data_IF_619536758818
#
_entry.id   IF_619536758818
#
_cell.length_a   1.000
_cell.length_b   1.000
_cell.length_c   1.000
_cell.angle_alpha   90.00
_cell.angle_beta   90.00
_cell.angle_gamma   90.00
#
_symmetry.space_group_name_H-M   'P 1'
#
loop_
_entity.id
_entity.type
_entity.pdbx_description
1 polymer ?
#
# COMPACT_ATOMS: atom_id res chain seq x y z
N UNK A 1 90.38 26.76 -31.68
CA UNK A 1 90.42 26.57 -29.81
C UNK A 1 89.72 27.66 -29.08
N UNK A 2 89.73 27.51 -28.38
CA UNK A 2 87.64 26.62 -27.62
C UNK A 2 87.03 27.94 -27.66
N UNK A 3 85.66 27.80 -27.44
CA UNK A 3 84.91 27.19 -26.13
C UNK A 3 83.39 27.62 -27.06
N UNK A 4 82.03 26.51 -26.63
CA UNK A 4 81.19 26.56 -25.98
C UNK A 4 80.62 27.61 -24.96
N UNK A 5 79.26 27.67 -25.16
CA UNK A 5 78.21 28.08 -24.45
C UNK A 5 77.26 28.29 -24.91
N UNK A 6 76.04 27.61 -24.49
CA UNK A 6 74.59 27.17 -25.01
C UNK A 6 73.65 28.17 -24.07
N UNK A 7 72.58 28.22 -24.96
CA UNK A 7 71.21 29.09 -23.85
C UNK A 7 70.54 28.88 -25.38
N UNK A 8 69.61 28.13 -25.60
CA UNK A 8 68.34 28.08 -25.21
C UNK A 8 67.36 28.63 -25.99
N UNK A 9 66.63 28.50 -27.51
CA UNK A 9 65.39 28.73 -27.66
C UNK A 9 64.18 28.06 -26.96
N UNK A 10 63.31 29.17 -26.52
CA UNK A 10 62.10 28.51 -26.22
C UNK A 10 60.80 29.57 -26.64
N UNK A 11 60.82 28.72 -27.68
CA UNK A 11 59.30 28.72 -28.55
C UNK A 11 58.20 27.88 -28.14
N UNK A 12 57.47 28.54 -27.41
CA UNK A 12 56.15 28.02 -26.53
C UNK A 12 54.90 28.07 -28.17
N UNK A 13 55.23 27.24 -28.78
CA UNK A 13 53.52 25.85 -28.92
C UNK A 13 52.60 25.38 -28.01
N UNK A 14 52.05 26.62 -28.18
CA UNK A 14 50.19 26.43 -27.82
C UNK A 14 49.53 25.48 -28.84
N UNK A 15 49.77 23.69 -28.53
CA UNK A 15 48.13 22.91 -29.04
C UNK A 15 47.33 22.98 -28.75
N UNK A 16 46.11 23.33 -28.97
CA UNK A 16 45.02 23.30 -28.95
C UNK A 16 44.50 21.29 -28.44
N UNK A 17 44.34 21.38 -27.33
CA UNK A 17 43.72 19.91 -26.74
C UNK A 17 42.43 19.97 -26.66
N UNK A 18 41.20 20.27 -27.73
CA UNK A 18 39.85 19.95 -27.04
C UNK A 18 39.69 18.05 -27.40
N UNK A 19 39.77 17.81 -26.38
CA UNK A 19 39.17 16.38 -26.94
C UNK A 19 37.51 16.82 -26.72
N UNK A 20 36.36 16.17 -27.18
CA UNK A 20 35.02 16.59 -27.02
C UNK A 20 34.97 16.23 -26.10
N UNK A 21 34.22 17.04 -25.00
CA UNK A 21 33.49 16.74 -23.70
C UNK A 21 32.11 16.47 -24.20
N UNK A 22 31.95 14.93 -23.82
CA UNK A 22 30.24 14.48 -23.97
C UNK A 22 29.89 14.47 -22.66
N UNK A 23 29.21 15.59 -22.46
CA UNK A 23 28.48 15.47 -21.40
C UNK A 23 27.23 14.74 -20.94
N UNK A 24 27.37 13.48 -20.20
CA UNK A 24 26.65 12.67 -19.62
C UNK A 24 25.43 13.41 -19.04
N UNK A 25 24.16 12.89 -18.99
CA UNK A 25 23.20 13.36 -18.01
C UNK A 25 23.18 12.64 -16.66
N UNK A 26 22.94 13.81 -16.19
CA UNK A 26 23.00 13.02 -14.70
C UNK A 26 22.07 12.43 -14.03
N UNK A 27 21.97 11.29 -13.86
CA UNK A 27 21.24 10.07 -13.40
C UNK A 27 21.16 10.50 -12.14
N UNK A 28 19.93 11.04 -12.09
CA UNK A 28 19.37 11.01 -10.37
C UNK A 28 18.53 9.77 -9.43
N UNK A 29 19.65 8.96 -8.86
CA UNK A 29 19.29 7.56 -8.44
C UNK A 29 17.97 8.20 -7.13
N UNK A 30 17.11 7.75 -6.79
CA UNK A 30 16.03 7.37 -5.90
C UNK A 30 17.03 7.38 -4.13
N UNK A 31 16.91 8.22 -3.73
CA UNK A 31 17.72 8.43 -1.87
C UNK A 31 16.85 6.44 -1.88
N UNK A 32 18.25 6.31 -1.02
CA UNK A 32 17.94 4.59 -0.39
C UNK A 32 16.67 4.57 0.65
N UNK A 33 16.10 3.74 1.03
CA UNK A 33 15.07 3.75 1.86
C UNK A 33 15.55 3.75 3.31
N UNK A 34 14.80 4.85 4.35
CA UNK A 34 15.98 4.94 5.29
C UNK A 34 15.15 3.92 6.38
N UNK A 35 15.94 3.77 7.77
CA UNK A 35 15.58 2.68 8.75
C UNK A 35 14.09 3.37 9.06
N UNK A 36 13.38 4.39 9.10
CA UNK A 36 12.66 4.88 9.60
C UNK A 36 11.70 4.21 8.57
N UNK A 37 11.63 4.34 7.09
CA UNK A 37 10.75 4.06 6.51
C UNK A 37 10.98 2.44 6.44
N UNK A 38 11.45 2.03 6.80
CA UNK A 38 11.54 0.41 7.31
C UNK A 38 10.35 -0.25 8.18
N UNK A 39 10.61 0.52 9.18
CA UNK A 39 10.02 0.63 10.81
C UNK A 39 8.82 1.00 10.49
N UNK A 40 8.46 2.00 9.81
CA UNK A 40 7.06 2.58 9.57
C UNK A 40 5.72 1.34 8.56
N UNK A 41 7.07 0.75 7.68
CA UNK A 41 6.28 -0.26 6.81
C UNK A 41 6.51 -2.15 7.28
N UNK A 42 7.13 -1.98 8.53
CA UNK A 42 6.75 -3.23 9.30
C UNK A 42 5.70 -2.77 10.57
N UNK A 43 6.02 -1.76 10.73
CA UNK A 43 4.32 -1.38 11.93
C UNK A 43 3.09 -1.54 10.94
N UNK A 44 3.37 -1.14 9.65
CA UNK A 44 1.88 -1.16 9.21
C UNK A 44 1.35 -2.53 8.71
N UNK A 45 2.24 -3.42 8.24
CA UNK A 45 2.17 -4.84 8.03
C UNK A 45 1.61 -5.47 9.43
N UNK A 46 2.03 -4.99 10.61
CA UNK A 46 1.79 -5.84 12.01
C UNK A 46 0.59 -5.09 12.07
N UNK A 47 -0.22 -3.83 12.11
CA UNK A 47 -1.28 -3.34 12.22
C UNK A 47 -2.52 -3.71 11.23
N UNK A 48 -2.05 -4.24 10.06
CA UNK A 48 -3.50 -4.55 8.99
C UNK A 48 -3.28 -6.20 9.25
N UNK A 49 -2.17 -6.75 9.79
CA UNK A 49 -2.31 -8.33 10.03
C UNK A 49 -3.21 -8.90 11.31
N UNK A 50 -3.01 -7.94 12.30
CA UNK A 50 -4.27 -7.41 13.88
C UNK A 50 -5.35 -7.24 13.06
N UNK A 51 -5.44 -6.22 12.23
CA UNK A 51 -6.80 -6.26 11.71
C UNK A 51 -7.68 -7.10 10.71
N UNK A 52 -6.93 -7.67 10.14
CA UNK A 52 -7.40 -8.81 9.35
C UNK A 52 -7.95 -9.68 10.14
N UNK A 53 -7.31 -10.55 11.42
CA UNK A 53 -7.37 -11.40 12.47
C UNK A 53 -8.84 -10.71 13.02
N UNK A 54 -8.62 -9.47 13.12
CA UNK A 54 -9.94 -8.61 14.13
C UNK A 54 -11.57 -8.83 13.62
N UNK A 55 -11.45 -8.75 11.56
CA UNK A 55 -12.23 -8.96 10.97
C UNK A 55 -12.47 -10.41 10.74
N UNK A 56 -11.59 -11.53 10.86
CA UNK A 56 -11.86 -12.80 10.92
C UNK A 56 -12.71 -13.27 12.59
N UNK A 57 -12.43 -12.60 13.26
CA UNK A 57 -13.33 -12.67 14.65
C UNK A 57 -14.69 -12.52 14.25
N UNK A 58 -14.59 -11.03 13.70
CA UNK A 58 -16.07 -10.64 13.62
C UNK A 58 -16.86 -11.25 12.57
N UNK A 59 -16.35 -11.59 11.10
CA UNK A 59 -16.78 -12.95 10.40
C UNK A 59 -17.34 -13.86 10.98
N UNK A 60 -16.40 -14.70 11.95
CA UNK A 60 -17.37 -15.33 12.80
C UNK A 60 -18.74 -15.11 13.78
N UNK A 61 -18.69 -14.05 14.17
CA UNK A 61 -19.90 -13.51 14.62
C UNK A 61 -21.45 -13.55 13.39
N UNK A 62 -20.76 -12.81 12.56
CA UNK A 62 -21.95 -13.08 11.87
C UNK A 62 -22.24 -14.01 11.04
N UNK A 63 -21.48 -15.39 10.92
CA UNK A 63 -21.84 -16.52 10.49
C UNK A 63 -22.61 -17.07 11.71
N UNK A 64 -22.38 -17.15 12.99
CA UNK A 64 -23.48 -17.18 14.13
C UNK A 64 -24.62 -16.87 14.17
N UNK A 65 -24.54 -15.56 13.67
CA UNK A 65 -26.05 -14.70 13.31
C UNK A 65 -27.10 -15.13 12.55
N UNK A 66 -26.50 -15.42 10.81
CA UNK A 66 -26.74 -16.31 10.03
C UNK A 66 -27.60 -17.60 10.37
N UNK A 67 -26.56 -18.55 11.04
CA UNK A 67 -27.31 -19.97 11.37
C UNK A 67 -28.23 -19.41 12.29
N UNK A 68 -28.64 -18.82 13.69
CA UNK A 68 -29.79 -17.93 13.96
C UNK A 68 -30.96 -17.84 13.47
N UNK A 69 -30.62 -17.18 12.25
CA UNK A 69 -32.17 -17.00 11.57
C UNK A 69 -32.84 -17.61 10.84
N UNK A 70 -34.32 -17.35 10.96
CA UNK A 70 -35.16 -18.17 9.81
C UNK A 70 -35.63 -17.28 8.49
N UNK A 71 -35.48 -16.17 8.56
CA UNK A 71 -35.59 -14.75 7.73
C UNK A 71 -34.95 -14.96 6.67
N UNK A 72 -35.19 -15.75 5.57
CA UNK A 72 -34.36 -15.69 4.14
C UNK A 72 -33.59 -14.44 3.73
N UNK A 73 -34.55 -13.17 3.75
CA UNK A 73 -34.34 -11.87 3.36
C UNK A 73 -32.96 -11.40 4.35
N UNK A 74 -33.28 -11.68 5.91
CA UNK A 74 -32.14 -11.22 6.45
C UNK A 74 -30.80 -12.07 6.42
N UNK A 75 -31.18 -13.02 6.04
CA UNK A 75 -29.72 -14.41 5.83
C UNK A 75 -29.24 -14.20 4.46
N UNK A 76 -29.98 -13.58 3.47
CA UNK A 76 -29.17 -13.11 2.17
C UNK A 76 -28.16 -11.65 2.61
N UNK A 77 -29.00 -10.79 3.00
CA UNK A 77 -28.12 -9.88 3.85
C UNK A 77 -26.69 -9.92 4.52
N UNK A 78 -26.64 -11.12 5.73
CA UNK A 78 -26.11 -11.08 6.23
C UNK A 78 -25.09 -12.12 5.52
N UNK A 79 -25.05 -13.04 4.68
CA UNK A 79 -24.26 -13.91 3.32
C UNK A 79 -23.58 -12.84 3.19
N UNK A 80 -24.41 -11.69 2.04
CA UNK A 80 -23.96 -10.64 1.31
C UNK A 80 -22.73 -9.94 2.75
N UNK A 81 -22.95 -10.05 4.08
CA UNK A 81 -22.08 -8.99 4.66
C UNK A 81 -20.43 -10.32 4.57
N UNK A 82 -20.43 -11.17 4.39
CA UNK A 82 -19.47 -12.03 5.09
C UNK A 82 -18.86 -11.94 4.24
N UNK A 83 -19.39 -12.36 2.55
CA UNK A 83 -18.68 -12.42 1.04
C UNK A 83 -18.27 -10.86 1.30
N UNK A 84 -18.79 -9.55 1.72
CA UNK A 84 -17.21 -8.61 1.17
C UNK A 84 -16.63 -8.62 2.87
N UNK A 85 -16.59 -9.40 4.16
CA UNK A 85 -15.60 -9.40 4.77
C UNK A 85 -14.85 -9.86 4.45
N UNK A 86 -15.18 -11.38 4.31
CA UNK A 86 -13.52 -12.10 3.15
C UNK A 86 -12.93 -11.11 2.75
N UNK A 87 -13.22 -10.33 1.63
CA UNK A 87 -12.71 -9.63 0.69
C UNK A 87 -12.06 -8.80 1.49
N UNK A 88 -12.20 -7.93 2.19
CA UNK A 88 -11.50 -7.45 3.23
C UNK A 88 -10.41 -7.96 4.21
N UNK A 89 -10.32 -8.98 4.67
CA UNK A 89 -9.78 -9.95 5.14
C UNK A 89 -8.48 -10.00 4.15
N UNK A 90 -8.64 -10.90 3.09
CA UNK A 90 -7.76 -10.89 2.11
C UNK A 90 -6.79 -9.47 2.04
N UNK A 91 -7.60 -8.38 1.54
CA UNK A 91 -6.86 -7.43 1.42
C UNK A 91 -5.81 -6.90 3.07
N UNK A 92 -6.60 -7.02 3.85
CA UNK A 92 -5.74 -6.70 5.18
C UNK A 92 -4.62 -7.47 5.26
N UNK A 93 -4.61 -8.78 5.02
CA UNK A 93 -3.51 -9.47 4.92
C UNK A 93 -2.34 -9.28 4.00
N UNK A 94 -2.41 -8.59 2.66
CA UNK A 94 -2.03 -8.31 1.84
C UNK A 94 -1.38 -6.86 1.85
N UNK A 95 -1.77 -5.97 3.34
CA UNK A 95 -1.37 -5.10 3.54
C UNK A 95 -1.81 -3.98 2.67
N UNK A 96 -2.91 -4.40 2.15
CA UNK A 96 -3.83 -2.89 1.19
C UNK A 96 -4.83 -2.69 2.03
N UNK A 97 -4.25 -1.56 2.67
CA UNK A 97 -5.46 -0.36 3.56
C UNK A 97 -5.71 0.84 2.31
N UNK A 98 -6.00 0.44 1.15
CA UNK A 98 -6.23 1.56 0.08
C UNK A 98 -7.36 1.61 0.58
N UNK A 99 -8.28 2.78 -0.66
CA UNK A 99 -9.33 3.43 -1.14
C UNK A 99 -10.48 2.10 -1.68
N UNK A 100 -10.15 1.03 -2.07
CA UNK A 100 -10.98 -0.18 -2.23
C UNK A 100 -11.38 -0.69 -0.89
N UNK A 101 -9.97 -1.57 0.05
CA UNK A 101 -10.46 -1.69 1.42
C UNK A 101 -11.56 -0.95 2.02
N UNK A 102 -10.84 0.64 2.12
CA UNK A 102 -11.81 1.54 2.68
C UNK A 102 -13.51 1.41 2.22
N UNK A 103 -13.66 0.86 0.96
CA UNK A 103 -15.27 1.63 0.38
C UNK A 103 -15.39 -0.01 0.45
N UNK A 104 -14.99 -1.09 1.27
CA UNK A 104 -15.51 -2.59 0.71
C UNK A 104 -16.12 -2.81 2.10
N UNK A 105 -15.26 -1.66 3.55
CA UNK A 105 -15.65 -1.59 4.71
C UNK A 105 -16.78 -0.81 4.62
N UNK A 106 -16.76 -0.04 3.82
CA UNK A 106 -18.15 1.40 4.13
C UNK A 106 -19.39 0.56 3.93
N UNK A 107 -19.06 -0.55 2.68
CA UNK A 107 -20.19 -1.33 2.19
C UNK A 107 -20.49 -2.49 2.69
N UNK A 108 -19.76 -2.65 3.76
CA UNK A 108 -20.13 -3.99 5.33
C UNK A 108 -20.72 -3.04 6.11
N UNK A 109 -20.69 -1.56 6.46
CA UNK A 109 -21.24 -1.07 7.22
C UNK A 109 -22.50 -0.38 6.98
N UNK A 110 -22.76 -0.17 5.57
CA UNK A 110 -23.94 -0.14 5.22
C UNK A 110 -24.91 -1.64 4.92
N UNK A 111 -24.79 -2.56 4.42
CA UNK A 111 -25.50 -4.07 4.58
C UNK A 111 -25.65 -4.25 5.77
N UNK A 112 -24.88 -4.13 6.94
CA UNK A 112 -25.33 -4.11 8.50
C UNK A 112 -26.57 -3.57 8.70
N UNK A 113 -26.53 -2.01 8.26
CA UNK A 113 -27.33 -1.25 8.86
C UNK A 113 -28.83 -1.91 8.36
N UNK A 114 -28.88 -2.16 6.56
CA UNK A 114 -30.23 -2.66 5.94
C UNK A 114 -30.32 -3.59 6.37
N UNK A 115 -29.36 -4.89 7.06
CA UNK A 115 -29.64 -5.79 7.94
C UNK A 115 -30.48 -5.86 8.93
N UNK A 116 -29.90 -4.97 9.54
CA UNK A 116 -30.75 -4.32 11.22
C UNK A 116 -31.92 -3.88 11.02
N UNK A 117 -32.12 -2.61 9.56
CA UNK A 117 -33.36 -2.31 9.41
C UNK A 117 -34.48 -3.55 8.58
N UNK A 118 -33.89 -4.45 8.24
CA UNK A 118 -35.07 -5.71 7.84
C UNK A 118 -35.32 -6.24 8.83
N UNK A 119 -34.68 -6.74 10.35
CA UNK A 119 -35.12 -7.06 11.38
C UNK A 119 -35.99 -6.22 12.04
N UNK A 120 -35.99 -4.97 11.97
CA UNK A 120 -36.80 -4.38 12.68
C UNK A 120 -38.52 -4.39 12.57
N UNK A 121 -38.16 -4.65 11.21
CA UNK A 121 -39.22 -4.34 10.63
C UNK A 121 -39.89 -5.46 10.82
N UNK A 122 -39.91 -6.71 11.33
CA UNK A 122 -39.99 -8.40 11.14
C UNK A 122 -40.97 -8.13 13.21
N UNK A 123 -39.85 -7.51 13.62
CA UNK A 123 -40.33 -6.91 14.89
C UNK A 123 -41.52 -6.11 15.40
N UNK A 124 -41.70 -5.20 14.34
CA UNK A 124 -42.64 -3.93 14.41
C UNK A 124 -44.22 -4.45 14.13
N UNK A 125 -44.45 -5.94 13.77
CA UNK A 125 -45.63 -6.32 13.32
C UNK A 125 -46.65 -6.85 15.00
N UNK A 126 -47.30 -6.11 15.97
CA UNK A 126 -48.21 -6.38 16.79
C UNK A 126 -49.15 -4.99 16.97
#
# INVERSE_FOLDING_TARGET
MPLLLLSALASAQETPNTKPTIELPEITYPKPVTEAQKEAAAKHREGSQNLAGEQDELAADVQDLIEEQTDEKLIGLLEEVEEVMAEVIDSLDETDTGGPTIAAETEIIEKIFEAAKQRSQQNGGT
#
